data_IF_680376103431
#
_entry.id   IF_680376103431
#
_cell.length_a   1.000
_cell.length_b   1.000
_cell.length_c   1.000
_cell.angle_alpha   90.00
_cell.angle_beta   90.00
_cell.angle_gamma   90.00
#
_symmetry.space_group_name_H-M   'P 1'
#
loop_
_entity.id
_entity.type
_entity.pdbx_description
1 polymer ?
#
# COMPACT_ATOMS: atom_id res chain seq x y z
N UNK A 1 59.86 42.68 33.16
CA UNK A 1 58.49 41.91 33.34
C UNK A 1 58.38 41.48 31.75
N UNK A 2 58.85 41.16 30.96
CA UNK A 2 58.69 39.48 30.71
C UNK A 2 58.11 38.68 31.58
N UNK A 3 57.80 37.24 30.83
CA UNK A 3 56.37 36.34 31.04
C UNK A 3 55.39 36.58 30.97
N UNK A 4 54.84 35.91 29.93
CA UNK A 4 53.93 35.12 29.65
C UNK A 4 52.88 34.90 28.52
N UNK A 5 53.09 33.74 27.84
CA UNK A 5 51.73 32.88 26.90
C UNK A 5 51.21 33.82 25.74
N UNK A 6 51.80 33.80 24.48
CA UNK A 6 51.28 32.12 23.94
C UNK A 6 51.31 31.16 24.46
N UNK A 7 49.98 30.91 23.36
CA UNK A 7 49.11 29.70 23.29
C UNK A 7 47.22 29.98 23.42
N UNK A 8 46.67 29.96 22.99
CA UNK A 8 45.74 29.14 22.60
C UNK A 8 44.99 29.27 20.54
N UNK A 9 46.33 29.28 20.52
CA UNK A 9 45.95 28.21 19.07
C UNK A 9 45.43 26.83 19.05
N UNK A 10 44.08 26.43 19.41
CA UNK A 10 43.74 24.51 19.04
C UNK A 10 42.36 25.27 19.43
N UNK A 11 41.49 24.66 18.69
CA UNK A 11 39.70 24.55 19.35
C UNK A 11 38.48 23.67 18.54
N UNK A 12 39.30 24.22 16.73
CA UNK A 12 38.08 24.46 16.02
C UNK A 12 38.48 23.12 14.69
N UNK A 13 39.35 22.16 14.83
CA UNK A 13 39.68 20.91 14.21
C UNK A 13 39.00 19.67 14.43
N UNK A 14 38.10 19.29 14.67
CA UNK A 14 37.58 18.26 14.92
C UNK A 14 35.86 18.47 14.13
N UNK A 15 35.68 19.26 13.35
CA UNK A 15 33.93 19.88 12.50
C UNK A 15 34.60 19.02 11.04
N UNK A 16 35.63 19.28 10.59
CA UNK A 16 36.11 19.00 9.09
C UNK A 16 35.90 16.88 9.06
N UNK A 17 36.73 16.18 9.65
CA UNK A 17 36.66 15.23 10.02
C UNK A 17 35.25 14.61 9.93
N UNK A 18 34.60 15.25 10.99
CA UNK A 18 33.11 14.29 11.46
C UNK A 18 31.97 14.05 9.77
N UNK A 19 32.15 15.81 9.27
CA UNK A 19 31.22 15.74 8.19
C UNK A 19 31.75 14.82 6.90
N UNK A 20 33.50 14.67 6.72
CA UNK A 20 33.75 14.01 5.90
C UNK A 20 33.39 12.69 6.20
N UNK A 21 32.92 11.74 7.05
CA UNK A 21 32.62 10.52 7.44
C UNK A 21 31.38 10.12 7.61
N UNK A 22 30.48 11.55 7.41
CA UNK A 22 28.68 11.24 7.30
C UNK A 22 28.63 11.52 6.01
N UNK A 23 29.60 12.23 5.26
CA UNK A 23 29.07 12.31 3.26
C UNK A 23 29.17 11.11 3.15
N UNK A 24 29.75 9.95 2.92
CA UNK A 24 29.72 8.99 2.31
C UNK A 24 28.29 7.99 3.12
N UNK A 25 28.19 7.64 4.53
CA UNK A 25 26.88 7.98 4.84
C UNK A 25 25.39 8.20 4.37
N UNK A 26 25.46 9.36 4.35
CA UNK A 26 24.18 10.33 3.42
C UNK A 26 24.30 10.29 2.27
N UNK A 27 25.45 9.98 1.39
CA UNK A 27 25.28 9.09 0.02
C UNK A 27 24.49 7.90 0.07
N UNK A 28 24.93 7.61 0.69
CA UNK A 28 24.53 5.81 0.81
C UNK A 28 22.87 5.95 0.94
N UNK A 29 22.70 6.65 2.46
CA UNK A 29 21.40 6.83 2.79
C UNK A 29 20.44 7.35 1.30
N UNK A 30 20.48 8.60 0.99
CA UNK A 30 19.96 9.16 -0.49
C UNK A 30 20.11 8.23 -1.81
N UNK A 31 20.81 7.20 -1.70
CA UNK A 31 20.66 6.11 -2.85
C UNK A 31 19.72 5.16 -2.70
N UNK A 32 19.69 4.32 -1.55
CA UNK A 32 18.77 3.60 -1.17
C UNK A 32 17.69 4.51 -0.90
N UNK A 33 17.35 5.68 -0.79
CA UNK A 33 16.36 5.99 -0.87
C UNK A 33 15.54 6.49 -2.42
N UNK A 34 16.48 6.63 -2.94
CA UNK A 34 16.28 7.02 -4.48
C UNK A 34 15.72 6.01 -5.20
N UNK A 35 16.16 4.81 -4.61
CA UNK A 35 15.71 3.41 -5.35
C UNK A 35 14.80 3.43 -5.18
N UNK A 36 14.57 3.24 -3.32
CA UNK A 36 12.79 2.71 -2.82
C UNK A 36 11.97 3.76 -3.43
N UNK A 37 12.15 4.98 -3.65
CA UNK A 37 11.22 5.91 -4.71
C UNK A 37 10.92 5.25 -6.26
N UNK A 38 11.34 5.09 -6.55
CA UNK A 38 10.84 4.36 -8.29
C UNK A 38 10.65 2.77 -7.94
N UNK A 39 10.44 2.34 -7.04
CA UNK A 39 10.02 0.95 -6.75
C UNK A 39 8.59 1.13 -5.70
N UNK A 40 8.52 2.16 -5.27
CA UNK A 40 7.40 2.71 -4.63
C UNK A 40 6.15 3.27 -5.61
N UNK A 41 7.10 3.85 -6.87
CA UNK A 41 6.17 4.73 -7.60
C UNK A 41 5.63 3.47 -8.54
N UNK A 42 6.45 2.49 -8.99
CA UNK A 42 6.14 1.14 -9.41
C UNK A 42 5.02 0.14 -9.07
N UNK A 43 4.74 -0.02 -7.60
CA UNK A 43 4.46 -0.46 -6.72
C UNK A 43 2.95 -0.01 -6.72
N UNK A 44 2.79 1.58 -6.18
CA UNK A 44 1.64 1.81 -7.05
C UNK A 44 0.62 2.53 -8.01
N UNK A 45 1.08 1.98 -9.13
CA UNK A 45 0.81 1.94 -10.63
C UNK A 45 0.31 0.55 -10.69
N UNK A 46 1.42 -0.71 -10.18
CA UNK A 46 1.04 -2.06 -10.53
C UNK A 46 -0.16 -2.13 -9.43
N UNK A 47 -0.89 -1.71 -8.37
CA UNK A 47 -1.71 -1.46 -7.35
C UNK A 47 -3.06 -0.99 -7.72
N UNK A 48 -2.68 0.61 -8.86
CA UNK A 48 -4.16 0.83 -9.31
C UNK A 48 -4.33 -0.41 -10.60
N UNK A 49 -3.81 -0.42 -11.43
CA UNK A 49 -4.06 -1.83 -12.81
C UNK A 49 -4.90 -2.67 -11.84
N UNK A 50 -4.10 -3.31 -10.85
CA UNK A 50 -4.60 -4.51 -9.85
C UNK A 50 -5.79 -4.60 -9.34
N UNK A 51 -6.56 -3.39 -9.48
CA UNK A 51 -7.91 -3.10 -9.03
C UNK A 51 -8.87 -3.04 -10.15
N UNK A 52 -8.27 -2.42 -11.47
CA UNK A 52 -9.32 -1.35 -12.11
C UNK A 52 -8.85 -3.33 -13.16
N UNK A 53 -8.24 -4.06 -13.30
CA UNK A 53 -8.12 -4.82 -14.23
C UNK A 53 -9.61 -6.00 -13.56
N UNK A 54 -10.13 -5.98 -12.47
CA UNK A 54 -10.80 -6.75 -11.87
C UNK A 54 -12.60 -6.64 -12.77
N UNK A 55 -12.55 -5.37 -13.06
CA UNK A 55 -13.49 -4.60 -13.55
C UNK A 55 -13.47 -4.75 -15.05
N UNK A 56 -12.18 -4.35 -15.56
CA UNK A 56 -12.52 -4.17 -16.79
C UNK A 56 -11.95 -5.95 -17.36
N UNK A 57 -11.71 -6.67 -16.68
CA UNK A 57 -11.93 -8.03 -17.24
C UNK A 57 -13.43 -8.41 -17.32
N UNK A 58 -13.98 -8.07 -15.97
CA UNK A 58 -15.60 -8.40 -16.01
C UNK A 58 -16.42 -7.98 -17.40
N UNK A 59 -16.18 -6.49 -17.40
CA UNK A 59 -16.28 -5.58 -18.54
C UNK A 59 -16.50 -6.48 -20.14
N UNK A 60 -14.95 -6.87 -20.04
CA UNK A 60 -14.54 -8.18 -21.36
C UNK A 60 -15.53 -8.71 -21.28
N UNK A 61 -15.53 -9.71 -20.20
CA UNK A 61 -16.76 -11.13 -20.16
C UNK A 61 -17.69 -10.96 -20.83
N UNK A 62 -18.30 -9.99 -20.24
CA UNK A 62 -19.69 -9.39 -20.98
C UNK A 62 -20.02 -9.15 -21.76
N UNK A 63 -18.97 -8.60 -22.24
CA UNK A 63 -19.06 -8.42 -23.68
C UNK A 63 -18.90 -8.89 -25.28
N UNK A 64 -17.86 -10.17 -24.55
CA UNK A 64 -17.37 -10.92 -25.30
C UNK A 64 -19.12 -12.42 -25.14
N UNK A 65 -19.64 -12.12 -23.80
CA UNK A 65 -20.76 -13.34 -24.00
C UNK A 65 -22.35 -12.71 -24.21
N UNK A 66 -21.86 -11.12 -25.05
CA UNK A 66 -22.91 -10.65 -25.38
C UNK A 66 -23.02 -10.50 -27.08
N UNK A 67 -22.08 -11.40 -27.60
CA UNK A 67 -21.79 -11.23 -28.54
C UNK A 67 -20.61 -10.10 -29.68
N UNK A 68 -20.29 -9.15 -28.88
CA UNK A 68 -19.58 -8.51 -29.44
C UNK A 68 -17.75 -8.57 -29.57
N UNK A 69 -17.81 -8.36 -30.92
CA UNK A 69 -16.18 -8.94 -31.32
C UNK A 69 -15.07 -8.67 -30.60
N UNK A 70 -14.27 -9.33 -30.47
CA UNK A 70 -13.26 -8.61 -29.39
C UNK A 70 -12.36 -7.52 -29.64
N UNK A 71 -12.12 -7.26 -30.98
CA UNK A 71 -11.58 -5.97 -31.07
C UNK A 71 -12.41 -5.02 -30.92
N UNK A 72 -13.97 -4.79 -30.86
CA UNK A 72 -14.65 -3.50 -30.21
C UNK A 72 -14.72 -3.73 -29.03
N UNK A 73 -14.41 -4.80 -28.07
CA UNK A 73 -14.28 -5.23 -26.83
C UNK A 73 -13.51 -4.44 -26.06
N UNK A 74 -12.02 -4.86 -26.73
CA UNK A 74 -10.80 -3.93 -26.34
C UNK A 74 -11.43 -2.41 -26.61
N UNK A 75 -11.57 -1.83 -27.68
CA UNK A 75 -11.90 -0.42 -28.15
C UNK A 75 -12.68 0.02 -27.03
N UNK A 76 -13.36 -0.30 -26.62
CA UNK A 76 -14.60 -0.11 -25.50
C UNK A 76 -13.73 -0.27 -24.19
N UNK A 77 -13.17 -1.42 -23.91
CA UNK A 77 -12.05 -1.48 -22.76
C UNK A 77 -11.13 -0.08 -23.15
N UNK A 78 -10.49 0.49 -23.86
CA UNK A 78 -9.81 1.28 -24.26
C UNK A 78 -10.13 2.90 -23.20
N UNK A 79 -11.34 3.30 -23.76
CA UNK A 79 -12.08 4.36 -23.75
C UNK A 79 -12.78 4.03 -22.19
N UNK A 80 -13.39 3.64 -21.42
CA UNK A 80 -14.05 2.90 -20.54
C UNK A 80 -12.88 3.46 -18.78
N UNK A 81 -11.79 3.10 -19.26
CA UNK A 81 -10.31 2.82 -18.12
C UNK A 81 -9.99 3.44 -18.33
N UNK A 82 -9.41 3.87 -17.03
CA UNK A 82 -8.23 4.87 -16.96
C UNK A 82 -6.77 4.45 -17.38
N UNK A 83 -6.70 3.56 -16.36
CA UNK A 83 -5.74 2.61 -15.61
C UNK A 83 -5.49 1.75 -16.75
N UNK A 84 -6.56 0.75 -17.08
CA UNK A 84 -6.17 -0.31 -18.03
C UNK A 84 -6.15 -0.03 -19.68
N UNK A 85 -6.85 1.42 -19.23
CA UNK A 85 -7.72 1.54 -21.12
C UNK A 85 -6.29 1.97 -21.68
N UNK A 86 -5.24 2.74 -21.16
CA UNK A 86 -4.04 2.65 -21.99
C UNK A 86 -3.48 1.64 -22.83
N UNK A 87 -3.30 0.45 -21.88
CA UNK A 87 -2.82 -0.88 -22.65
C UNK A 87 -3.75 -1.27 -23.56
N UNK A 88 -5.07 -1.29 -23.33
CA UNK A 88 -5.75 -1.77 -24.76
C UNK A 88 -5.56 -0.94 -25.71
N UNK A 89 -5.88 0.64 -25.82
CA UNK A 89 -5.58 1.81 -26.62
C UNK A 89 -3.88 1.23 -27.50
N UNK A 90 -2.87 0.69 -26.49
CA UNK A 90 -2.20 0.55 -27.14
C UNK A 90 -1.85 -0.39 -28.30
N UNK A 91 -2.82 -1.92 -27.72
CA UNK A 91 -3.31 -2.87 -28.53
C UNK A 91 -3.72 -2.43 -29.91
N UNK A 92 -5.32 -1.86 -29.72
CA UNK A 92 -5.79 -1.54 -30.84
C UNK A 92 -5.29 -0.55 -31.49
N UNK A 93 -4.29 0.57 -31.23
CA UNK A 93 -3.98 1.51 -32.20
C UNK A 93 -2.46 0.52 -33.03
N UNK A 94 -2.16 -0.60 -32.55
CA UNK A 94 -1.25 -1.16 -33.33
C UNK A 94 -1.56 -1.82 -34.38
N UNK A 95 -2.59 -2.60 -34.06
CA UNK A 95 -3.48 -3.54 -35.33
C UNK A 95 -4.29 -2.41 -36.45
N UNK A 96 -4.41 -1.10 -36.02
CA UNK A 96 -5.17 0.28 -36.93
C UNK A 96 -3.96 0.29 -37.58
N UNK A 97 -2.53 0.06 -37.19
CA UNK A 97 -1.22 0.72 -38.31
C UNK A 97 -1.04 -0.50 -38.93
N UNK A 98 -1.83 -1.89 -38.83
CA UNK A 98 -1.10 -2.78 -39.62
C UNK A 98 -0.57 -4.24 -39.04
N UNK A 99 -0.40 -3.79 -37.76
CA UNK A 99 0.06 -5.28 -37.08
C UNK A 99 -0.83 -6.15 -36.69
N UNK A 100 -0.56 -7.62 -36.86
CA UNK A 100 -1.72 -8.66 -36.16
C UNK A 100 -1.82 -8.14 -34.86
N UNK A 101 -3.36 -8.60 -34.39
CA UNK A 101 -3.80 -8.27 -33.18
C UNK A 101 -2.86 -9.45 -32.55
N UNK A 102 -2.58 -10.39 -32.58
CA UNK A 102 -1.47 -11.72 -31.95
C UNK A 102 -0.27 -10.96 -31.48
N UNK A 103 0.69 -10.63 -32.57
CA UNK A 103 1.43 -9.31 -32.55
C UNK A 103 1.30 -8.50 -31.02
N UNK A 104 0.39 -7.32 -31.30
CA UNK A 104 0.22 -6.11 -30.78
C UNK A 104 -0.12 -6.94 -28.98
N UNK A 105 -0.88 -7.60 -28.98
CA UNK A 105 -0.88 -8.66 -27.77
C UNK A 105 0.26 -9.11 -27.14
N UNK A 106 1.27 -9.37 -27.83
CA UNK A 106 2.16 -10.19 -27.47
C UNK A 106 3.68 -9.06 -27.09
N UNK A 107 3.52 -7.66 -27.86
CA UNK A 107 4.54 -7.39 -27.12
C UNK A 107 3.75 -6.26 -26.00
N UNK A 108 2.42 -6.18 -25.84
CA UNK A 108 1.79 -5.51 -25.11
C UNK A 108 2.45 -6.06 -23.64
N UNK A 109 1.91 -7.31 -23.59
CA UNK A 109 2.28 -9.05 -22.68
C UNK A 109 3.71 -8.73 -21.99
N UNK A 110 4.65 -8.19 -23.50
CA UNK A 110 6.16 -8.09 -22.63
C UNK A 110 6.28 -6.72 -22.04
N UNK A 111 5.86 -5.52 -22.03
CA UNK A 111 6.13 -4.73 -21.29
C UNK A 111 5.40 -4.20 -20.21
N UNK A 112 4.08 -5.04 -20.15
CA UNK A 112 3.27 -4.79 -18.65
C UNK A 112 3.66 -4.92 -17.59
N UNK A 113 3.73 -3.75 -16.79
CA UNK A 113 4.41 -4.02 -15.37
C UNK A 113 3.38 -5.14 -14.41
N UNK A 114 1.93 -4.89 -14.84
CA UNK A 114 1.10 -5.77 -13.53
C UNK A 114 1.30 -7.58 -14.71
N UNK A 115 1.18 -8.38 -13.63
CA UNK A 115 1.20 -9.93 -13.19
C UNK A 115 0.07 -10.16 -13.86
N UNK A 116 -1.56 -9.20 -13.45
CA UNK A 116 -2.75 -9.55 -13.53
C UNK A 116 -3.08 -9.47 -15.05
N UNK A 117 -2.83 -8.46 -15.42
CA UNK A 117 -3.05 -7.97 -16.86
C UNK A 117 -2.31 -8.56 -17.77
N UNK A 118 -1.13 -9.06 -17.08
CA UNK A 118 0.07 -9.84 -17.98
C UNK A 118 -1.13 -11.13 -18.19
N UNK A 119 -1.62 -11.92 -17.20
CA UNK A 119 -2.19 -13.51 -17.04
C UNK A 119 -2.82 -13.03 -18.40
N UNK A 120 -4.20 -11.71 -18.12
CA UNK A 120 -5.68 -11.91 -18.93
C UNK A 120 -5.38 -11.54 -20.52
N UNK A 121 -4.05 -10.87 -20.67
CA UNK A 121 -3.84 -10.70 -21.98
C UNK A 121 -2.97 -11.97 -22.86
N UNK A 122 -2.32 -12.71 -21.51
CA UNK A 122 -1.96 -13.80 -22.10
C UNK A 122 -3.05 -15.12 -22.40
N UNK A 123 -4.00 -15.05 -21.69
CA UNK A 123 -5.15 -15.96 -22.12
C UNK A 123 -6.36 -15.86 -23.26
N UNK A 124 -6.04 -14.30 -23.62
CA UNK A 124 -6.73 -13.77 -24.89
C UNK A 124 -5.92 -14.02 -25.88
N UNK A 125 -4.46 -13.82 -25.48
CA UNK A 125 -3.78 -14.63 -26.80
C UNK A 125 -4.11 -15.75 -27.61
N UNK A 126 -3.90 -17.01 -25.83
CA UNK A 126 -3.95 -17.93 -26.01
C UNK A 126 -5.07 -19.10 -26.63
N UNK A 127 -6.45 -18.14 -26.28
CA UNK A 127 -7.45 -18.43 -26.97
C UNK A 127 -7.35 -17.75 -28.50
N UNK A 128 -7.27 -16.99 -28.57
CA UNK A 128 -6.93 -16.61 -30.06
C UNK A 128 -6.08 -17.71 -31.13
N UNK A 129 -4.97 -17.62 -30.55
CA UNK A 129 -4.09 -18.81 -31.17
C UNK A 129 -5.04 -20.30 -31.27
N UNK A 130 -5.87 -21.26 -30.34
CA UNK A 130 -6.16 -22.09 -30.71
C UNK A 130 -7.62 -22.42 -31.17
N UNK A 131 -8.21 -21.42 -31.18
CA UNK A 131 -9.36 -21.26 -31.68
C UNK A 131 -10.35 -21.33 -30.73
N UNK A 132 -10.32 -21.00 -29.25
CA UNK A 132 -10.97 -21.47 -28.31
C UNK A 132 -12.13 -20.25 -28.06
N UNK A 133 -13.17 -20.39 -27.57
CA UNK A 133 -13.70 -19.36 -26.61
C UNK A 133 -13.07 -18.37 -25.68
N UNK A 134 -13.13 -17.08 -26.49
CA UNK A 134 -12.46 -16.35 -25.12
C UNK A 134 -12.92 -15.71 -24.32
N UNK A 135 -14.38 -15.67 -24.17
CA UNK A 135 -14.64 -15.73 -23.05
C UNK A 135 -14.72 -17.01 -21.54
N UNK A 136 -14.48 -18.11 -22.34
CA UNK A 136 -14.60 -19.51 -21.30
C UNK A 136 -13.29 -19.16 -20.90
N UNK A 137 -12.46 -19.29 -21.53
CA UNK A 137 -10.99 -19.17 -21.04
C UNK A 137 -10.16 -17.80 -19.97
N UNK A 138 -11.10 -16.86 -20.11
CA UNK A 138 -10.85 -15.39 -19.32
C UNK A 138 -12.02 -16.19 -18.11
N UNK A 139 -13.16 -16.65 -17.80
CA UNK A 139 -13.76 -16.58 -16.92
C UNK A 139 -13.13 -17.41 -15.73
N UNK A 140 -12.98 -18.84 -16.36
CA UNK A 140 -11.62 -19.51 -15.73
C UNK A 140 -10.48 -18.50 -14.76
N UNK A 141 -9.86 -17.94 -15.35
CA UNK A 141 -8.75 -16.28 -14.60
C UNK A 141 -9.41 -15.72 -13.94
N UNK A 142 -10.74 -15.18 -14.43
CA UNK A 142 -11.58 -14.07 -13.53
C UNK A 142 -11.73 -14.99 -12.29
N UNK A 143 -12.40 -15.79 -12.12
CA UNK A 143 -12.99 -16.48 -11.12
C UNK A 143 -11.59 -17.15 -9.93
N UNK A 144 -10.39 -17.66 -11.00
CA UNK A 144 -8.96 -17.54 -9.80
C UNK A 144 -8.79 -15.97 -9.30
N UNK A 145 -8.93 -15.10 -10.37
CA UNK A 145 -8.12 -13.57 -9.70
C UNK A 145 -9.22 -13.44 -8.49
N UNK A 146 -10.75 -13.34 -8.47
CA UNK A 146 -11.73 -12.75 -8.05
C UNK A 146 -11.45 -14.06 -6.30
N UNK A 147 -11.32 -15.20 -6.50
CA UNK A 147 -11.36 -16.12 -5.16
C UNK A 147 -9.43 -15.54 -4.43
N UNK A 148 -8.39 -15.01 -5.49
CA UNK A 148 -7.31 -14.87 -4.52
C UNK A 148 -7.61 -13.60 -4.38
N UNK A 149 -8.31 -12.55 -4.46
CA UNK A 149 -8.61 -11.39 -3.69
C UNK A 149 -9.43 -11.32 -2.45
N UNK A 150 -10.63 -12.58 -2.41
CA UNK A 150 -11.39 -12.96 -1.24
C UNK A 150 -10.12 -13.49 -0.67
N UNK A 151 -9.49 -14.10 -0.92
CA UNK A 151 -8.71 -14.75 0.02
C UNK A 151 -7.76 -13.82 0.77
N UNK A 152 -6.97 -12.64 -0.12
CA UNK A 152 -6.11 -11.67 0.62
C UNK A 152 -7.22 -10.80 1.59
N UNK A 153 -8.57 -10.47 0.94
CA UNK A 153 -9.36 -9.93 2.16
C UNK A 153 -9.92 -10.51 3.46
N UNK A 154 -9.82 -11.60 3.32
CA UNK A 154 -10.12 -12.55 4.36
C UNK A 154 -8.71 -12.66 5.27
N UNK A 155 -7.64 -12.63 4.60
CA UNK A 155 -6.35 -12.70 5.45
C UNK A 155 -5.96 -11.65 6.47
N UNK A 156 -6.35 -10.04 5.34
CA UNK A 156 -6.17 -8.78 6.20
C UNK A 156 -7.23 -8.81 7.07
N UNK A 157 -8.85 -9.07 7.12
CA UNK A 157 -9.52 -9.26 8.42
C UNK A 157 -8.59 -9.96 9.52
N UNK A 158 -8.31 -11.35 9.23
CA UNK A 158 -7.76 -12.22 9.92
C UNK A 158 -6.24 -11.34 10.74
N UNK A 159 -5.49 -10.73 10.13
CA UNK A 159 -4.40 -9.62 10.57
C UNK A 159 -5.09 -8.67 11.71
N UNK A 160 -6.39 -8.25 10.68
CA UNK A 160 -6.84 -6.50 11.81
C UNK A 160 -7.59 -7.26 13.32
N UNK A 161 -8.10 -8.79 13.16
CA UNK A 161 -8.66 -9.10 14.82
C UNK A 161 -7.45 -9.26 15.54
N UNK A 162 -5.89 -9.82 15.96
CA UNK A 162 -4.95 -9.66 16.74
C UNK A 162 -4.80 -7.96 17.09
N UNK A 163 -4.93 -7.80 16.02
CA UNK A 163 -4.20 -5.88 15.90
C UNK A 163 -5.57 -4.96 17.00
N UNK A 164 -7.01 -5.88 16.63
CA UNK A 164 -8.57 -5.09 17.10
C UNK A 164 -7.91 -5.09 18.96
N UNK A 165 -7.70 -6.64 18.85
CA UNK A 165 -7.56 -7.37 20.47
C UNK A 165 -6.55 -6.53 21.19
N UNK A 166 -5.58 -5.98 20.46
CA UNK A 166 -4.10 -5.53 21.21
C UNK A 166 -4.54 -3.90 21.57
N UNK A 167 -5.18 -3.30 20.55
CA UNK A 167 -5.45 -1.92 20.64
C UNK A 167 -6.46 -1.79 21.98
N UNK A 168 -7.82 -3.18 22.30
CA UNK A 168 -8.87 -3.26 23.79
C UNK A 168 -7.49 -3.19 24.72
N UNK A 169 -6.35 -3.87 24.45
CA UNK A 169 -5.88 -4.31 25.86
C UNK A 169 -5.39 -3.12 26.06
N UNK A 170 -4.21 -2.51 25.07
CA UNK A 170 -3.81 -1.12 25.34
C UNK A 170 -4.19 0.36 26.01
N UNK A 171 -5.82 0.57 25.30
CA UNK A 171 -6.20 1.52 25.61
C UNK A 171 -7.19 1.43 26.17
N UNK A 172 -8.02 -0.08 26.40
CA UNK A 172 -8.97 0.22 27.40
C UNK A 172 -8.60 -0.53 29.00
N UNK A 173 -7.76 -1.77 28.34
CA UNK A 173 -7.87 -2.62 29.95
C UNK A 173 -6.54 -1.76 30.63
N UNK A 174 -5.60 -1.90 29.73
CA UNK A 174 -4.15 -1.44 30.75
C UNK A 174 -4.23 0.23 31.12
N UNK A 175 -5.05 1.21 30.54
CA UNK A 175 -5.36 2.00 31.41
C UNK A 175 -6.21 2.09 32.58
N UNK A 176 -7.62 1.73 32.42
CA UNK A 176 -8.77 0.99 33.50
C UNK A 176 -7.75 0.35 34.49
N UNK A 177 -7.14 -0.63 34.34
CA UNK A 177 -6.38 -1.50 35.44
C UNK A 177 -5.31 -0.78 36.09
N UNK A 178 -4.53 -0.06 35.48
CA UNK A 178 -3.31 0.79 35.24
C UNK A 178 -4.12 2.01 36.85
N UNK A 179 -4.98 2.66 36.53
CA UNK A 179 -6.06 3.72 37.24
C UNK A 179 -6.10 2.98 38.48
N UNK A 180 -7.42 2.00 38.76
CA UNK A 180 -7.67 0.76 39.97
C UNK A 180 -6.16 0.58 40.70
N UNK A 181 -5.36 -0.02 40.27
CA UNK A 181 -4.11 -0.67 41.13
C UNK A 181 -3.17 0.90 41.69
N UNK A 182 -3.56 1.86 41.40
CA UNK A 182 -2.46 3.14 41.31
C UNK A 182 -3.81 3.46 42.96
N UNK A 183 -5.09 3.17 42.50
CA UNK A 183 -5.83 3.84 43.86
C UNK A 183 -5.64 2.78 44.68
N UNK A 184 -6.10 1.68 44.51
CA UNK A 184 -5.86 0.60 45.47
C UNK A 184 -4.03 0.90 46.43
N UNK A 185 -3.11 1.32 45.65
CA UNK A 185 -1.74 1.37 45.94
C UNK A 185 -1.47 3.07 46.81
N UNK A 186 -2.01 3.85 46.25
CA UNK A 186 -2.51 5.11 47.34
C UNK A 186 -2.95 5.03 48.56
N UNK A 187 -4.36 4.10 48.43
CA UNK A 187 -4.96 3.65 49.66
C UNK A 187 -3.77 2.66 50.75
N UNK A 188 -3.24 2.52 50.37
CA UNK A 188 -1.91 1.06 51.27
C UNK A 188 -1.39 2.41 51.64
N UNK A 189 -0.33 3.09 51.11
CA UNK A 189 0.71 4.43 51.65
C UNK A 189 -0.04 5.57 52.19
N UNK A 190 -1.71 5.38 52.66
CA UNK A 190 -2.40 6.60 53.16
C UNK A 190 -2.01 8.16 52.40
N UNK A 191 -1.72 7.73 51.11
CA UNK A 191 -1.39 8.92 50.46
C UNK A 191 -3.10 9.72 50.75
N UNK A 192 -2.98 11.02 50.79
CA UNK A 192 -4.62 11.92 50.82
C UNK A 192 -4.60 12.31 49.61
N UNK A 193 -5.30 11.36 48.78
CA UNK A 193 -5.96 12.01 47.11
C UNK A 193 -6.63 12.97 47.63
N UNK A 194 -6.51 14.25 47.45
CA UNK A 194 -7.47 15.62 47.29
C UNK A 194 -8.34 14.92 45.96
N UNK A 195 -9.39 15.78 45.95
CA UNK A 195 -10.43 15.84 44.64
C UNK A 195 -10.04 16.54 43.59
N UNK A 196 -9.01 17.21 43.73
CA UNK A 196 -7.99 17.56 42.38
C UNK A 196 -7.34 16.49 41.73
N UNK A 197 -6.31 16.05 43.30
CA UNK A 197 -5.30 15.22 42.47
C UNK A 197 -6.29 13.95 41.34
N UNK A 198 -7.30 13.70 41.69
CA UNK A 198 -8.33 12.63 40.76
C UNK A 198 -8.89 12.79 39.64
N UNK A 199 -9.44 14.56 39.93
CA UNK A 199 -10.00 14.89 38.60
C UNK A 199 -8.51 15.14 37.42
N UNK A 200 -7.43 16.09 37.93
CA UNK A 200 -6.46 16.11 37.40
C UNK A 200 -5.68 14.29 36.70
N UNK A 201 -5.85 13.27 37.16
CA UNK A 201 -5.48 11.82 36.74
C UNK A 201 -6.36 11.23 35.75
N UNK A 202 -7.85 11.50 36.05
CA UNK A 202 -9.12 11.56 35.39
C UNK A 202 -8.91 11.97 33.92
N UNK A 203 -8.75 13.34 33.69
CA UNK A 203 -8.49 13.99 32.86
C UNK A 203 -7.43 13.42 31.69
N UNK A 204 -6.26 13.19 32.44
CA UNK A 204 -5.06 12.40 31.98
C UNK A 204 -4.93 11.57 31.31
N UNK A 205 -5.94 10.51 32.22
CA UNK A 205 -6.34 9.09 31.41
C UNK A 205 -7.63 9.29 30.44
N UNK A 206 -8.19 10.28 30.22
CA UNK A 206 -8.88 10.31 29.28
C UNK A 206 -8.36 11.03 28.31
N UNK A 207 -7.33 12.00 28.46
CA UNK A 207 -6.81 12.66 27.32
C UNK A 207 -5.83 11.32 26.57
N UNK A 208 -5.30 10.52 27.05
CA UNK A 208 -4.43 9.84 27.11
C UNK A 208 -5.21 8.89 25.69
N UNK A 209 -6.23 7.82 26.49
CA UNK A 209 -7.40 7.25 25.64
C UNK A 209 -8.13 7.86 24.17
N UNK A 210 -8.17 9.08 24.41
CA UNK A 210 -8.96 9.95 23.30
C UNK A 210 -7.83 9.80 22.30
N UNK A 211 -6.67 10.22 22.65
CA UNK A 211 -5.30 10.15 21.85
C UNK A 211 -5.18 8.23 21.06
N UNK A 212 -5.13 7.83 21.84
CA UNK A 212 -5.02 6.38 21.23
C UNK A 212 -6.47 6.09 20.32
N UNK A 213 -7.47 6.34 20.69
CA UNK A 213 -8.44 6.27 20.19
C UNK A 213 -8.40 6.98 18.63
N UNK A 214 -7.89 8.42 18.50
CA UNK A 214 -8.13 9.17 17.51
C UNK A 214 -6.92 8.33 16.55
N UNK A 215 -5.75 7.69 16.99
CA UNK A 215 -4.88 7.44 16.50
C UNK A 215 -5.19 6.00 15.54
N UNK A 216 -6.06 5.25 16.31
CA UNK A 216 -6.50 3.55 15.87
C UNK A 216 -7.76 4.07 14.79
N UNK A 217 -8.41 5.39 15.08
CA UNK A 217 -9.62 5.65 14.28
C UNK A 217 -8.67 6.09 12.65
N UNK A 218 -7.52 6.12 12.77
CA UNK A 218 -6.94 6.83 11.81
C UNK A 218 -6.16 5.80 10.93
N UNK A 219 -6.02 4.84 11.20
CA UNK A 219 -5.41 3.81 10.59
C UNK A 219 -7.13 2.90 10.00
N UNK A 220 -7.76 2.55 10.12
CA UNK A 220 -8.90 2.19 8.89
C UNK A 220 -8.77 1.97 7.86
N UNK A 221 -8.59 1.14 7.39
CA UNK A 221 -8.01 1.34 5.38
C UNK A 221 -9.83 1.81 4.76
N UNK A 222 -10.24 2.58 3.94
CA UNK A 222 -11.17 3.41 3.25
C UNK A 222 -11.04 1.99 2.71
N UNK A 223 -11.85 0.98 3.21
CA UNK A 223 -12.66 -0.12 2.10
C UNK A 223 -13.81 0.16 1.80
N UNK A 224 -13.72 0.61 0.49
CA UNK A 224 -14.70 0.83 -1.01
C UNK A 224 -14.79 -0.32 -1.08
N UNK A 225 -15.52 -1.46 -0.92
CA UNK A 225 -15.94 -2.85 -1.44
C UNK A 225 -17.72 -2.70 -1.70
#
# INVERSE_FOLDING_TARGET
MLHRLWIHERGTRHQPFTIFLLLPIFFLLAFFYFIKLADAKADRIRKEISKEIVFAGRYLIIELESGVPLYDSFSNIAKEFQVVGPYFAEIIGKVDLGTTFEDALNETISITPSPQLRKMLWQVLNALKTGAEVSDSLNIVFDQMIREQQIEAKEYARKLNPLAMFYMIMAIIVPSLGTTMLIVMASFMQLNLGITVLIVLACFVGFIQYMFLAVVRSQRPPMDI
#
